data_IF_371530148942
#
_entry.id   IF_371530148942
#
_cell.length_a   1.000
_cell.length_b   1.000
_cell.length_c   1.000
_cell.angle_alpha   90.00
_cell.angle_beta   90.00
_cell.angle_gamma   90.00
#
_symmetry.space_group_name_H-M   'P 1'
#
loop_
_entity.id
_entity.type
_entity.pdbx_description
1 polymer ?
#
# COMPACT_ATOMS: atom_id res chain seq x y z
N UNK A 1 3.68 22.68 -0.46
CA UNK A 1 2.48 21.56 -0.88
C UNK A 1 1.15 22.40 0.27
N UNK A 2 0.35 21.96 -0.88
CA UNK A 2 -0.84 22.58 -0.05
C UNK A 2 -1.30 21.57 1.49
N UNK A 3 -1.84 21.82 2.58
CA UNK A 3 -2.04 20.59 3.05
C UNK A 3 -3.76 20.59 3.38
N UNK A 4 -4.23 19.66 3.37
CA UNK A 4 -5.69 19.18 3.39
C UNK A 4 -6.32 18.30 4.43
N UNK A 5 -7.52 18.70 4.71
CA UNK A 5 -8.36 17.43 5.44
C UNK A 5 -8.49 16.52 5.25
N UNK A 6 -8.79 15.36 5.88
CA UNK A 6 -9.23 13.71 5.51
C UNK A 6 -10.30 13.63 4.13
N UNK A 7 -11.51 14.83 4.23
CA UNK A 7 -12.22 14.86 4.18
C UNK A 7 -11.77 15.41 2.15
N UNK A 8 -10.91 16.60 2.36
CA UNK A 8 -10.94 17.36 1.05
C UNK A 8 -9.91 16.05 0.60
N UNK A 9 -8.67 15.59 1.19
CA UNK A 9 -8.17 14.33 0.01
C UNK A 9 -8.95 13.32 -0.53
N UNK A 10 -9.99 12.96 0.31
CA UNK A 10 -11.46 11.91 -0.62
C UNK A 10 -11.80 12.47 -1.90
N UNK A 11 -11.95 13.83 -1.39
CA UNK A 11 -13.16 14.55 -2.43
C UNK A 11 -12.14 14.80 -3.98
N UNK A 12 -10.75 15.29 -3.61
CA UNK A 12 -9.11 14.94 -4.39
C UNK A 12 -9.21 13.63 -5.39
N UNK A 13 -9.13 12.50 -4.63
CA UNK A 13 -9.15 11.21 -4.81
C UNK A 13 -10.75 11.20 -5.96
N UNK A 14 -11.48 11.36 -5.17
CA UNK A 14 -13.09 10.86 -6.04
C UNK A 14 -13.37 11.81 -7.54
N UNK A 15 -12.43 13.21 -7.71
CA UNK A 15 -12.63 13.55 -8.66
C UNK A 15 -11.15 13.29 -9.60
N UNK A 16 -10.41 12.67 -9.25
CA UNK A 16 -9.52 12.08 -10.03
C UNK A 16 -9.72 10.71 -10.76
N UNK A 17 -10.52 10.12 -9.64
CA UNK A 17 -11.32 8.59 -10.33
C UNK A 17 -12.12 9.31 -11.29
N UNK A 18 -13.33 9.75 -11.11
CA UNK A 18 -14.55 10.17 -12.15
C UNK A 18 -14.42 10.70 -12.97
N UNK A 19 -13.82 12.29 -12.76
CA UNK A 19 -13.01 13.44 -13.69
C UNK A 19 -12.13 13.02 -14.71
N UNK A 20 -10.81 12.77 -14.05
CA UNK A 20 -9.74 12.37 -14.89
C UNK A 20 -9.56 10.84 -15.32
N UNK A 21 -10.69 10.05 -15.54
CA UNK A 21 -10.26 9.08 -15.55
C UNK A 21 -9.02 7.93 -14.80
N UNK A 22 -8.84 8.33 -13.71
CA UNK A 22 -7.60 7.25 -13.07
C UNK A 22 -8.92 6.23 -12.33
N UNK A 23 -7.68 5.25 -12.43
CA UNK A 23 -8.35 4.40 -11.30
C UNK A 23 -7.75 4.14 -9.89
N UNK A 24 -8.69 3.91 -8.93
CA UNK A 24 -7.98 4.11 -7.57
C UNK A 24 -6.74 3.00 -7.29
N UNK A 25 -6.57 1.64 -8.06
CA UNK A 25 -5.90 1.16 -8.21
C UNK A 25 -4.77 1.90 -8.22
N UNK A 26 -4.81 2.57 -9.28
CA UNK A 26 -3.40 3.44 -9.38
C UNK A 26 -2.86 4.76 -8.77
N UNK A 27 -4.12 5.20 -7.92
CA UNK A 27 -3.76 6.05 -7.07
C UNK A 27 -2.97 5.46 -6.17
N UNK A 28 -3.77 4.20 -5.71
CA UNK A 28 -3.26 3.65 -4.58
C UNK A 28 -1.64 3.03 -4.91
N UNK A 29 -1.56 2.42 -5.91
CA UNK A 29 0.08 1.90 -6.47
C UNK A 29 1.08 3.31 -6.39
N UNK A 30 0.58 4.64 -6.68
CA UNK A 30 1.66 5.71 -6.65
C UNK A 30 1.81 5.99 -5.31
N UNK A 31 0.63 5.72 -4.15
CA UNK A 31 0.83 6.18 -2.99
C UNK A 31 2.24 5.25 -1.91
N UNK A 32 1.51 3.75 -1.97
CA UNK A 32 2.73 2.68 -2.02
C UNK A 32 4.34 2.41 -2.72
N UNK A 33 4.15 3.09 -4.19
CA UNK A 33 5.28 3.44 -4.25
C UNK A 33 6.41 4.39 -3.60
N UNK A 34 5.77 5.87 -3.73
CA UNK A 34 6.04 6.78 -2.72
C UNK A 34 6.80 6.40 -1.51
N UNK A 35 6.20 5.81 -0.78
CA UNK A 35 6.42 5.16 0.50
C UNK A 35 7.41 4.71 0.44
N UNK A 36 7.62 3.32 -0.42
CA UNK A 36 8.95 2.72 -0.84
C UNK A 36 9.82 3.41 -1.32
N UNK A 37 10.02 4.49 -1.98
CA UNK A 37 10.75 5.19 -2.16
C UNK A 37 11.30 6.24 -1.43
N UNK A 38 10.39 6.74 -0.58
CA UNK A 38 11.37 7.60 0.80
C UNK A 38 11.91 6.27 1.32
N UNK A 39 11.60 5.10 1.78
CA UNK A 39 12.31 4.09 2.44
C UNK A 39 13.67 4.37 2.00
N UNK A 40 13.73 3.51 1.05
CA UNK A 40 15.15 3.45 0.51
C UNK A 40 16.12 4.80 0.56
N UNK A 41 15.21 6.21 0.29
CA UNK A 41 16.05 7.52 0.76
C UNK A 41 16.52 7.66 2.05
N UNK A 42 15.54 7.52 3.06
CA UNK A 42 15.76 7.22 4.77
C UNK A 42 17.06 6.08 5.20
N UNK A 43 16.77 4.88 4.37
CA UNK A 43 17.53 3.44 4.63
C UNK A 43 18.74 3.31 3.75
N UNK A 44 19.91 3.46 3.67
CA UNK A 44 20.75 3.65 3.09
C UNK A 44 20.96 2.00 2.48
N UNK A 45 20.54 1.14 3.92
CA UNK A 45 20.89 -0.61 4.09
C UNK A 45 18.99 -1.11 3.94
N UNK A 46 18.64 -0.87 3.76
CA UNK A 46 17.02 -1.44 3.65
C UNK A 46 17.04 -2.94 3.27
N UNK A 47 17.79 -3.30 1.87
CA UNK A 47 17.94 -4.58 2.07
C UNK A 47 18.00 -5.38 3.52
N UNK A 48 19.07 -5.19 4.21
CA UNK A 48 19.05 -5.46 5.19
C UNK A 48 18.10 -5.82 7.04
N UNK A 49 17.29 -4.79 6.93
CA UNK A 49 16.38 -4.19 7.09
C UNK A 49 15.36 -5.48 7.05
N UNK A 50 14.03 -5.94 8.55
CA UNK A 50 13.09 -6.72 8.39
C UNK A 50 12.00 -5.67 9.08
N UNK A 51 10.61 -5.67 7.90
CA UNK A 51 9.81 -4.68 7.99
C UNK A 51 8.77 -5.68 8.29
N UNK A 52 8.22 -5.11 9.24
CA UNK A 52 6.46 -5.33 9.55
C UNK A 52 5.30 -4.08 9.08
N UNK A 53 3.83 -4.89 8.21
CA UNK A 53 3.26 -3.94 7.94
C UNK A 53 1.93 -4.22 8.57
N UNK A 54 1.31 -3.50 9.27
CA UNK A 54 -0.22 -3.86 9.67
C UNK A 54 -1.29 -2.89 9.09
N UNK A 55 -2.01 -3.76 7.91
CA UNK A 55 -2.79 -3.49 7.05
C UNK A 55 -4.38 -4.30 8.02
N UNK A 56 -4.86 -2.82 8.03
CA UNK A 56 -6.59 -2.87 8.05
C UNK A 56 -7.15 -2.85 6.93
N UNK A 57 -8.62 -2.66 6.60
CA UNK A 57 -9.39 -3.16 5.15
C UNK A 57 -9.54 -2.19 4.42
N UNK A 58 -9.45 -0.90 5.20
CA UNK A 58 -9.39 0.28 3.97
C UNK A 58 -7.98 0.72 3.10
N UNK A 59 -8.30 1.78 2.25
CA UNK A 59 -7.28 2.18 1.58
C UNK A 59 -6.07 2.44 1.98
N UNK A 60 -5.82 2.51 3.54
CA UNK A 60 -4.43 2.47 3.58
C UNK A 60 -3.67 1.23 3.91
N UNK A 61 -4.66 -0.26 4.05
CA UNK A 61 -3.92 -1.29 4.00
C UNK A 61 -3.79 -1.72 3.10
N UNK A 62 -4.76 -1.17 1.73
CA UNK A 62 -4.39 -1.28 0.05
C UNK A 62 -2.96 -0.89 -0.04
N UNK A 63 -2.79 0.30 0.57
CA UNK A 63 -1.31 1.37 0.23
C UNK A 63 -0.39 0.25 0.90
N UNK A 64 -0.26 -0.51 2.24
CA UNK A 64 0.46 -1.10 3.02
C UNK A 64 0.84 -2.29 1.86
N UNK A 65 -0.23 -2.90 1.54
CA UNK A 65 0.21 -3.90 0.31
C UNK A 65 1.02 -3.69 -0.81
N UNK A 66 0.86 -2.00 -1.20
CA UNK A 66 1.53 -2.15 -2.28
C UNK A 66 3.17 -1.72 -1.67
N UNK A 67 3.04 -1.33 -0.94
CA UNK A 67 4.57 -1.21 0.18
C UNK A 67 5.31 -2.56 0.01
N UNK A 68 4.76 -3.67 0.46
CA UNK A 68 5.24 -4.78 1.00
C UNK A 68 5.33 -5.26 -0.68
N UNK A 69 4.71 -5.21 -1.65
CA UNK A 69 5.15 -5.98 -2.78
C UNK A 69 6.44 -4.90 -3.62
N UNK A 70 6.81 -3.65 -3.52
CA UNK A 70 7.76 -3.18 -3.63
C UNK A 70 8.84 -4.03 -2.97
N UNK A 71 9.11 -3.60 -1.48
CA UNK A 71 9.94 -4.22 -0.47
C UNK A 71 9.95 -5.81 -0.94
N UNK A 72 9.33 -6.32 -0.76
CA UNK A 72 9.73 -7.83 -1.12
C UNK A 72 10.71 -8.00 -2.32
N UNK A 73 9.74 -7.34 -3.83
CA UNK A 73 10.71 -7.66 -5.22
C UNK A 73 11.88 -6.36 -4.76
N UNK A 74 12.59 -5.77 -3.78
CA UNK A 74 13.44 -4.95 -3.63
C UNK A 74 14.35 -5.86 -3.04
N UNK A 75 13.96 -7.51 -2.04
CA UNK A 75 15.26 -8.07 -1.38
C UNK A 75 14.48 -8.01 -0.13
N UNK A 76 13.86 -7.08 0.63
CA UNK A 76 14.15 -6.99 1.95
C UNK A 76 12.74 -7.89 2.37
N UNK A 77 13.28 -8.50 3.91
CA UNK A 77 12.38 -9.08 4.57
C UNK A 77 11.02 -8.83 5.28
N UNK A 78 9.89 -9.05 4.26
CA UNK A 78 8.39 -8.26 4.91
C UNK A 78 7.92 -9.08 5.73
N UNK A 79 7.01 -8.87 6.29
CA UNK A 79 5.99 -9.62 6.62
C UNK A 79 4.60 -8.76 7.12
N UNK A 80 3.39 -9.06 6.75
CA UNK A 80 2.45 -8.30 6.68
C UNK A 80 1.32 -9.05 8.28
N UNK A 81 0.84 -7.50 8.85
CA UNK A 81 0.02 -8.44 9.94
C UNK A 81 -1.29 -7.76 9.60
N UNK A 82 -2.50 -8.62 9.60
CA UNK A 82 -3.88 -8.54 8.64
C UNK A 82 -4.47 -7.84 10.24
N UNK A 83 -4.82 -7.00 10.91
CA UNK A 83 -6.06 -6.07 11.49
C UNK A 83 -7.13 -7.10 11.11
N UNK A 84 -7.52 -7.26 10.61
CA UNK A 84 -8.70 -8.65 9.78
C UNK A 84 -8.73 -9.55 9.43
N UNK A 85 -9.67 -10.52 9.16
CA UNK A 85 -9.30 -11.49 8.72
C UNK A 85 -9.32 -11.58 6.70
N UNK A 86 -8.51 -11.65 6.13
CA UNK A 86 -8.53 -11.92 4.50
C UNK A 86 -9.60 -11.39 3.92
N UNK A 87 -10.57 -12.45 4.45
CA UNK A 87 -12.01 -12.29 3.13
C UNK A 87 -12.49 -10.82 3.88
N UNK A 88 -12.57 -9.80 4.85
CA UNK A 88 -12.62 -8.82 4.78
C UNK A 88 -12.73 -7.65 4.22
N UNK A 89 -11.02 -8.05 3.49
CA UNK A 89 -10.31 -7.18 3.11
C UNK A 89 -10.80 -6.94 1.39
N UNK A 90 -11.33 -6.00 1.06
CA UNK A 90 -12.17 -5.82 -0.04
C UNK A 90 -11.83 -4.83 -1.06
N UNK A 91 -12.04 -4.70 -2.58
CA UNK A 91 -11.65 -3.92 -3.55
C UNK A 91 -10.66 -3.65 -3.69
N UNK A 92 -9.79 -2.65 -3.89
CA UNK A 92 -8.71 -2.35 -4.32
C UNK A 92 -7.51 -2.56 -3.57
N UNK A 93 -7.92 -2.73 -1.97
CA UNK A 93 -6.90 -3.23 -1.12
C UNK A 93 -7.14 -4.66 -1.13
N UNK A 94 -7.88 -5.24 -1.77
CA UNK A 94 -8.02 -6.88 -1.57
C UNK A 94 -7.69 -7.04 -2.89
N UNK A 95 -7.65 -6.35 -3.77
CA UNK A 95 -6.50 -6.62 -5.11
C UNK A 95 -5.66 -7.12 -4.50
N UNK A 96 -4.66 -6.02 -3.70
CA UNK A 96 -3.13 -5.87 -3.77
C UNK A 96 -3.19 -6.91 -2.83
N UNK A 97 -4.14 -7.79 -1.73
CA UNK A 97 -3.83 -8.24 -0.89
C UNK A 97 -3.24 -9.46 -1.37
N UNK A 98 -4.08 -10.11 -3.00
CA UNK A 98 -4.58 -10.79 -3.21
C UNK A 98 -2.88 -11.61 -4.08
N UNK A 99 -2.59 -10.30 -4.82
CA UNK A 99 -1.41 -10.39 -5.55
C UNK A 99 -0.16 -10.37 -4.67
N UNK A 100 -0.08 -10.02 -3.38
CA UNK A 100 0.99 -10.41 -2.58
C UNK A 100 0.85 -11.87 -1.55
N UNK A 101 -0.63 -12.01 -1.62
CA UNK A 101 -0.63 -13.94 -1.13
C UNK A 101 0.21 -14.56 -2.48
N UNK A 102 -0.25 -14.15 -3.46
CA UNK A 102 0.13 -15.21 -4.65
C UNK A 102 1.36 -14.98 -4.66
N UNK A 103 2.45 -13.58 -4.31
CA UNK A 103 3.89 -13.67 -4.30
C UNK A 103 4.78 -14.25 -2.88
N UNK A 104 3.94 -14.96 -2.16
CA UNK A 104 4.43 -15.78 -1.14
C UNK A 104 5.17 -14.56 -0.08
N UNK A 105 4.33 -13.48 0.09
CA UNK A 105 4.81 -12.84 1.25
C UNK A 105 3.98 -12.87 2.15
N UNK A 106 5.07 -13.87 3.70
CA UNK A 106 3.75 -14.25 5.21
C UNK A 106 3.13 -13.11 5.42
N UNK A 107 1.73 -13.68 5.19
CA UNK A 107 0.48 -13.29 5.51
C UNK A 107 0.70 -13.60 7.54
N UNK A 108 0.09 -12.93 8.53
CA UNK A 108 -0.16 -13.31 10.31
C UNK A 108 -1.28 -12.49 10.38
#
# INVERSE_FOLDING_TARGET
>A
MKVVTSQQIREIDRKAIEENNLSGLTLMENAGLRVFQSLKNIYTDLRLKKVIIFAGSGNNGGDGFVVARHLYNYGVKVKIFLLVSFNKIKGEAGENLNIIDKMGVVLI
#
